data_IF_894056580341
#
_entry.id   IF_894056580341
#
_cell.length_a   1.000
_cell.length_b   1.000
_cell.length_c   1.000
_cell.angle_alpha   90.00
_cell.angle_beta   90.00
_cell.angle_gamma   90.00
#
_symmetry.space_group_name_H-M   'P 1'
#
loop_
_entity.id
_entity.type
_entity.pdbx_description
1 polymer ?
#
# COMPACT_ATOMS: atom_id res chain seq x y z
N UNK A 1 0.71 -13.10 2.70
CA UNK A 1 0.00 -11.89 3.44
C UNK A 1 -0.94 -11.11 1.94
N UNK A 2 -0.62 -10.97 0.74
CA UNK A 2 -1.90 -10.05 0.63
C UNK A 2 -1.92 -11.03 -0.85
N UNK A 3 -2.08 -12.17 -1.20
CA UNK A 3 -2.81 -12.77 -1.69
C UNK A 3 -3.88 -12.63 -3.22
N UNK A 4 -4.64 -11.46 -3.08
CA UNK A 4 -6.07 -10.82 -3.60
C UNK A 4 -4.86 -9.99 -4.49
N UNK A 5 -3.45 -9.41 -4.24
CA UNK A 5 -2.55 -8.61 -4.94
C UNK A 5 -2.25 -9.20 -5.51
N UNK A 6 -2.15 -10.55 -6.34
CA UNK A 6 -1.63 -10.89 -7.40
C UNK A 6 -1.73 -10.72 -8.54
N UNK A 7 -2.88 -10.11 -8.91
CA UNK A 7 -3.81 -9.78 -10.04
C UNK A 7 -3.75 -8.61 -10.29
N UNK A 8 -3.38 -7.41 -9.68
CA UNK A 8 -3.26 -6.33 -9.45
C UNK A 8 -2.54 -5.69 -10.52
N UNK A 9 -1.55 -5.98 -11.12
CA UNK A 9 -1.13 -5.50 -12.59
C UNK A 9 -1.93 -5.76 -13.77
N UNK A 10 -2.21 -7.03 -13.83
CA UNK A 10 -3.43 -7.68 -14.75
C UNK A 10 -4.94 -6.66 -15.16
N UNK A 11 -4.77 -5.91 -13.80
CA UNK A 11 -6.20 -5.40 -12.98
C UNK A 11 -5.56 -3.64 -14.02
N UNK A 12 -4.44 -3.39 -13.68
CA UNK A 12 -3.98 -1.87 -13.82
C UNK A 12 -3.54 -2.04 -15.37
N UNK A 13 -3.43 -2.68 -16.12
CA UNK A 13 -3.30 -3.11 -17.79
C UNK A 13 -4.61 -3.00 -18.54
N UNK A 14 -5.61 -3.39 -17.79
CA UNK A 14 -7.02 -3.38 -18.04
C UNK A 14 -7.40 -2.29 -18.32
N UNK A 15 -6.99 -1.17 -17.20
CA UNK A 15 -7.51 -0.34 -16.95
C UNK A 15 -7.16 1.13 -18.36
N UNK A 16 -5.57 0.48 -18.30
CA UNK A 16 -4.54 1.55 -19.21
C UNK A 16 -5.47 1.34 -20.64
N UNK A 17 -5.51 -0.12 -21.17
CA UNK A 17 -6.86 -0.82 -22.48
C UNK A 17 -7.77 0.35 -22.57
N UNK A 18 -8.83 0.36 -21.32
CA UNK A 18 -9.81 0.78 -21.66
C UNK A 18 -9.47 2.69 -21.55
N UNK A 19 -8.58 3.14 -20.73
CA UNK A 19 -8.35 4.29 -21.06
C UNK A 19 -7.76 5.08 -22.45
N UNK A 20 -7.58 4.10 -22.86
CA UNK A 20 -6.90 4.44 -24.58
C UNK A 20 -7.99 4.14 -25.34
N UNK A 21 -9.07 3.58 -25.02
CA UNK A 21 -10.39 3.59 -25.88
C UNK A 21 -10.74 5.08 -25.98
N UNK A 22 -11.05 5.30 -27.68
CA UNK A 22 -11.98 6.66 -27.78
C UNK A 22 -13.04 6.72 -27.41
N UNK A 23 -13.84 5.72 -27.57
CA UNK A 23 -15.58 5.45 -27.40
C UNK A 23 -15.56 6.07 -25.53
N UNK A 24 -14.57 5.70 -24.79
CA UNK A 24 -14.24 6.23 -23.44
C UNK A 24 -13.87 7.73 -22.77
N UNK A 25 -12.79 8.18 -24.11
CA UNK A 25 -12.40 9.51 -24.08
C UNK A 25 -13.46 10.71 -24.52
N UNK A 26 -14.25 9.90 -25.33
CA UNK A 26 -15.50 10.97 -25.74
C UNK A 26 -16.68 10.82 -24.62
N UNK A 27 -16.56 10.19 -23.62
CA UNK A 27 -17.57 10.04 -22.85
C UNK A 27 -16.26 10.37 -21.09
N UNK A 28 -17.12 11.64 -21.10
CA UNK A 28 -16.27 12.23 -19.71
C UNK A 28 -16.40 12.00 -18.23
N UNK A 29 -17.66 11.33 -18.01
CA UNK A 29 -18.11 10.21 -16.81
C UNK A 29 -17.48 9.41 -16.92
N UNK A 30 -17.28 8.35 -17.78
CA UNK A 30 -16.56 7.16 -17.89
C UNK A 30 -15.16 7.54 -17.43
N UNK A 31 -14.35 8.08 -17.99
CA UNK A 31 -13.13 8.46 -18.45
C UNK A 31 -12.74 9.38 -16.62
N UNK A 32 -13.58 9.85 -16.23
CA UNK A 32 -12.95 10.37 -14.45
C UNK A 32 -13.53 9.38 -13.54
N UNK A 33 -14.05 8.55 -13.61
CA UNK A 33 -14.15 7.09 -13.07
C UNK A 33 -13.32 6.05 -13.38
N UNK A 34 -12.71 6.24 -14.72
CA UNK A 34 -11.28 5.17 -14.94
C UNK A 34 -10.21 5.74 -14.62
N UNK A 35 -9.98 7.04 -14.63
CA UNK A 35 -8.89 7.40 -14.06
C UNK A 35 -8.92 7.13 -12.94
N UNK A 36 -9.66 7.50 -11.96
CA UNK A 36 -9.69 7.68 -10.49
C UNK A 36 -9.10 5.81 -9.51
N UNK A 37 -9.51 5.18 -10.81
CA UNK A 37 -9.87 3.88 -10.35
C UNK A 37 -8.49 3.31 -11.10
N UNK A 38 -7.75 3.36 -11.79
CA UNK A 38 -6.39 3.28 -12.50
C UNK A 38 -5.33 4.10 -11.32
N UNK A 39 -6.08 5.32 -11.06
CA UNK A 39 -4.79 5.90 -9.86
C UNK A 39 -4.82 5.32 -8.65
N UNK A 40 -5.47 4.64 -8.28
CA UNK A 40 -6.10 3.63 -6.97
C UNK A 40 -5.23 2.76 -6.82
N UNK A 41 -5.57 1.51 -8.68
CA UNK A 41 -4.82 0.50 -8.62
C UNK A 41 -3.61 0.62 -8.59
N UNK A 42 -3.18 1.84 -9.71
CA UNK A 42 -1.79 1.63 -9.84
C UNK A 42 -0.74 1.53 -8.38
N UNK A 43 -1.52 2.50 -7.58
CA UNK A 43 -0.74 3.06 -6.42
C UNK A 43 -0.45 2.13 -5.56
N UNK A 44 -1.62 1.14 -5.38
CA UNK A 44 -1.43 -0.28 -5.00
C UNK A 44 -0.68 -1.16 -5.64
N UNK A 45 -0.75 -1.27 -6.61
CA UNK A 45 0.63 -2.02 -7.90
C UNK A 45 2.10 -1.77 -7.38
N UNK A 46 2.02 -0.14 -7.57
CA UNK A 46 3.55 0.08 -7.36
C UNK A 46 3.90 -0.44 -5.71
N UNK A 47 3.23 -0.08 -4.17
CA UNK A 47 3.51 -0.05 -3.46
C UNK A 47 3.44 -1.94 -3.33
N UNK A 48 2.72 -2.64 -3.86
CA UNK A 48 2.85 -4.45 -3.59
C UNK A 48 4.26 -4.67 -4.45
N UNK A 49 4.95 -4.57 -5.60
CA UNK A 49 6.29 -4.58 -6.15
C UNK A 49 7.06 -4.03 -5.57
N UNK A 50 7.15 -2.92 -4.81
CA UNK A 50 8.02 -3.03 -3.39
C UNK A 50 8.17 -3.63 -2.71
N UNK A 51 6.83 -4.29 -2.08
CA UNK A 51 6.89 -4.93 -1.03
C UNK A 51 7.69 -6.27 -1.63
N UNK A 52 6.90 -6.76 -2.87
CA UNK A 52 7.94 -8.02 -3.04
C UNK A 52 9.42 -8.02 -3.21
N UNK A 53 9.63 -6.67 -3.90
CA UNK A 53 11.36 -6.28 -3.48
C UNK A 53 11.53 -6.76 -2.77
N UNK A 54 10.99 -5.66 -1.61
CA UNK A 54 12.05 -5.76 -0.37
C UNK A 54 11.43 -7.56 0.78
N UNK A 55 10.63 -8.21 0.36
CA UNK A 55 10.40 -9.80 0.85
C UNK A 55 11.88 -10.28 -0.08
N UNK A 56 12.00 -10.19 -1.29
CA UNK A 56 13.21 -10.85 -1.95
C UNK A 56 14.70 -10.23 -1.23
N UNK A 57 15.07 -9.10 -1.16
CA UNK A 57 16.18 -8.89 -0.71
C UNK A 57 16.07 -9.14 1.08
N UNK A 58 14.99 -9.71 2.04
CA UNK A 58 14.85 -9.95 3.06
C UNK A 58 15.71 -11.52 2.77
N UNK A 59 15.09 -12.28 1.84
CA UNK A 59 15.02 -13.55 1.45
C UNK A 59 16.76 -13.86 1.47
N UNK A 60 16.93 -12.97 0.57
CA UNK A 60 18.58 -12.80 -0.18
C UNK A 60 19.89 -12.46 1.20
N UNK A 61 19.31 -11.93 2.07
CA UNK A 61 20.36 -11.70 3.21
C UNK A 61 20.51 -12.74 4.08
N UNK A 62 18.64 -13.06 4.09
CA UNK A 62 18.68 -14.30 5.20
C UNK A 62 19.59 -15.80 4.53
N UNK A 63 19.58 -15.88 3.24
CA UNK A 63 20.46 -16.94 2.65
C UNK A 63 22.18 -16.57 3.09
N UNK A 64 22.56 -15.30 3.23
CA UNK A 64 23.73 -14.61 3.40
C UNK A 64 24.04 -15.08 5.36
N UNK A 65 22.73 -15.00 5.86
CA UNK A 65 23.24 -15.14 7.30
C UNK A 65 22.79 -16.07 8.19
N UNK A 66 22.95 -17.26 7.18
CA UNK A 66 22.37 -18.58 7.18
C UNK A 66 23.93 -19.63 6.84
N UNK A 67 25.02 -18.97 5.76
CA UNK A 67 25.76 -19.71 5.20
C UNK A 67 27.07 -19.43 6.37
N UNK A 68 27.72 -20.20 6.72
CA UNK A 68 28.96 -20.12 7.87
C UNK A 68 29.89 -19.94 6.57
N UNK A 69 30.49 -20.63 5.73
CA UNK A 69 31.31 -20.08 5.27
C UNK A 69 31.55 -18.62 4.67
N UNK A 70 30.91 -17.77 4.30
CA UNK A 70 30.67 -16.14 4.24
C UNK A 70 31.48 -15.46 5.17
N UNK A 71 31.71 -14.29 4.26
CA UNK A 71 32.77 -13.07 4.60
C UNK A 71 32.07 -12.72 6.23
N UNK A 72 32.84 -12.74 7.44
CA UNK A 72 31.96 -11.99 8.31
C UNK A 72 31.84 -10.32 7.82
N UNK A 73 32.65 -9.62 7.65
CA UNK A 73 32.29 -8.37 7.02
C UNK A 73 30.70 -8.08 6.30
N UNK A 74 30.87 -9.15 5.35
CA UNK A 74 29.48 -9.18 4.76
C UNK A 74 28.17 -9.76 5.72
N UNK A 75 28.42 -10.51 6.31
CA UNK A 75 27.52 -11.19 7.08
C UNK A 75 26.87 -9.77 8.01
N UNK A 76 27.73 -9.09 8.73
CA UNK A 76 27.64 -7.87 9.54
C UNK A 76 26.66 -6.81 8.82
N UNK A 77 27.22 -6.96 7.56
CA UNK A 77 26.37 -5.95 6.79
C UNK A 77 25.17 -6.56 6.07
N UNK A 78 24.72 -7.66 6.03
CA UNK A 78 23.75 -8.36 5.69
C UNK A 78 22.68 -8.34 6.60
N UNK A 79 23.26 -8.23 7.93
CA UNK A 79 22.36 -8.00 9.33
C UNK A 79 21.89 -6.80 9.30
N UNK A 80 22.93 -5.70 9.54
CA UNK A 80 22.37 -4.26 9.60
C UNK A 80 21.20 -3.62 8.39
N UNK A 81 21.30 -4.58 7.23
CA UNK A 81 20.62 -4.12 6.15
C UNK A 81 19.20 -5.33 6.52
N UNK A 82 19.35 -6.00 6.91
CA UNK A 82 18.21 -6.69 7.14
C UNK A 82 16.90 -6.08 8.27
N UNK A 83 17.52 -5.34 9.21
CA UNK A 83 16.68 -4.29 10.29
C UNK A 83 16.25 -3.64 9.60
N UNK A 84 16.96 -2.41 8.43
CA UNK A 84 16.04 -1.54 7.96
C UNK A 84 15.03 -2.30 6.79
N UNK A 85 15.17 -3.44 6.21
CA UNK A 85 14.38 -3.94 5.27
C UNK A 85 12.87 -4.32 6.35
N UNK A 86 13.45 -4.66 7.15
CA UNK A 86 12.21 -5.38 8.08
C UNK A 86 11.32 -4.09 8.40
N UNK A 87 12.05 -3.31 9.01
CA UNK A 87 11.01 -1.56 9.08
C UNK A 87 10.34 -1.55 7.81
N UNK A 88 11.20 -1.41 6.64
CA UNK A 88 10.60 -0.51 5.16
C UNK A 88 9.84 -1.56 5.03
N UNK A 89 9.41 -3.06 5.22
CA UNK A 89 8.61 -4.25 4.94
C UNK A 89 7.27 -3.36 5.49
N UNK A 90 7.72 -3.21 6.52
CA UNK A 90 6.18 -2.99 7.65
C UNK A 90 5.22 -1.55 7.34
N UNK A 91 6.32 -0.34 6.63
CA UNK A 91 5.92 0.56 6.86
C UNK A 91 5.33 0.60 5.41
N UNK A 92 5.80 -0.04 4.11
CA UNK A 92 4.68 -0.81 3.09
C UNK A 92 3.59 -1.38 3.54
N UNK A 93 3.62 -2.33 4.07
CA UNK A 93 2.29 -3.44 4.55
C UNK A 93 1.46 -2.16 4.86
N UNK A 94 1.65 -1.27 6.10
CA UNK A 94 0.74 -0.74 6.62
C UNK A 94 0.22 0.70 5.48
N UNK A 95 1.20 0.43 4.91
CA UNK A 95 0.49 2.20 3.62
C UNK A 95 -0.14 0.58 2.42
N UNK A 96 -0.35 -0.44 2.28
CA UNK A 96 -0.97 -1.75 1.65
C UNK A 96 -2.49 -1.25 2.42
N UNK A 97 -2.45 -1.47 3.44
CA UNK A 97 -3.75 -2.11 4.56
C UNK A 97 -4.52 -0.50 4.56
N UNK A 98 -4.03 0.76 4.70
CA UNK A 98 -4.59 1.69 4.57
C UNK A 98 -5.03 1.78 2.95
N UNK A 99 -4.89 1.00 1.56
CA UNK A 99 -5.37 1.10 0.70
C UNK A 99 -6.26 0.39 0.56
N UNK A 100 -6.32 -0.40 0.81
CA UNK A 100 -7.12 -1.77 0.78
C UNK A 100 -8.72 -1.85 1.92
N UNK A 101 -8.42 -0.20 2.40
CA UNK A 101 -9.64 0.01 2.98
C UNK A 101 -10.71 0.69 2.33
N UNK A 102 -11.80 -0.14 2.43
CA UNK A 102 -12.92 0.75 1.50
C UNK A 102 -13.15 2.31 1.62
N UNK A 103 -12.02 3.16 0.21
CA UNK A 103 -13.05 4.35 0.82
C UNK A 103 -14.36 4.71 1.27
N UNK A 104 -14.66 5.37 2.57
CA UNK A 104 -16.06 6.12 2.44
C UNK A 104 -16.34 7.24 1.52
N UNK A 105 -17.68 6.87 0.92
CA UNK A 105 -18.26 7.63 0.33
C UNK A 105 -18.12 9.09 0.67
N UNK A 106 -17.49 9.40 2.19
CA UNK A 106 -17.39 10.59 2.67
C UNK A 106 -16.58 11.04 3.21
N UNK A 107 -15.28 10.27 2.82
CA UNK A 107 -13.83 10.22 3.06
C UNK A 107 -13.35 11.74 2.42
N UNK A 108 -13.92 12.07 1.05
CA UNK A 108 -14.44 13.16 0.27
C UNK A 108 -14.96 14.56 0.77
N UNK A 109 -15.34 14.53 1.91
CA UNK A 109 -16.74 15.07 2.60
C UNK A 109 -15.93 16.25 3.76
N UNK A 110 -16.16 17.16 4.15
CA UNK A 110 -15.61 17.93 5.09
C UNK A 110 -16.37 17.74 6.23
N UNK A 111 -15.92 17.26 7.37
CA UNK A 111 -16.45 16.37 8.44
C UNK A 111 -16.39 17.63 9.42
N UNK A 112 -18.10 17.93 9.94
CA UNK A 112 -18.29 19.09 10.72
C UNK A 112 -18.40 18.29 12.62
N UNK A 113 -17.33 17.98 12.94
CA UNK A 113 -17.38 17.43 14.59
C UNK A 113 -18.30 18.86 15.46
N UNK A 114 -19.63 18.10 15.68
CA UNK A 114 -20.39 19.10 17.08
C UNK A 114 -20.29 17.71 18.12
N UNK A 115 -19.28 18.61 18.98
CA UNK A 115 -18.94 17.75 20.56
C UNK A 115 -20.32 18.66 21.24
N UNK A 116 -21.11 17.73 21.59
CA UNK A 116 -21.93 18.35 22.60
C UNK A 116 -22.03 17.43 23.97
N UNK A 117 -21.91 18.31 25.20
CA UNK A 117 -22.27 17.72 25.98
C UNK A 117 -23.63 17.19 26.91
N UNK A 118 -23.79 15.79 26.61
CA UNK A 118 -24.95 15.37 27.17
C UNK A 118 -25.11 16.00 28.12
N UNK A 119 -26.50 16.17 28.68
CA UNK A 119 -27.09 15.98 30.23
C UNK A 119 -26.87 14.88 31.43
N UNK A 120 -25.68 14.83 31.54
CA UNK A 120 -25.06 13.57 32.96
C UNK A 120 -24.02 13.67 33.58
N UNK A 121 -24.14 14.68 34.71
CA UNK A 121 -23.32 14.81 35.62
C UNK A 121 -22.02 14.88 35.74
N UNK A 122 -21.19 15.86 36.45
CA UNK A 122 -19.98 16.17 36.53
C UNK A 122 -18.71 15.18 36.78
N UNK A 123 -18.80 14.64 35.73
CA UNK A 123 -17.69 13.25 35.66
C UNK A 123 -16.72 13.23 34.94
N UNK A 124 -16.00 13.71 34.19
CA UNK A 124 -15.43 14.07 32.91
C UNK A 124 -14.51 15.43 32.82
N UNK A 125 -13.52 15.65 34.33
CA UNK A 125 -12.17 16.40 33.57
C UNK A 125 -11.06 16.07 34.44
N UNK A 126 -10.40 15.30 33.48
CA UNK A 126 -8.74 15.00 34.46
C UNK A 126 -8.06 14.21 33.18
#
# INVERSE_FOLDING_TARGET
MFKNLEDISEKRETLEMQLADPDVVGNQQQYQKLVREHSHVAMLDDLYTAYLSVCRDLQENTEILHNEDEDPDLVELARAETEELEQKKKEIEDNIMVLLLPRDPNDEKNILLEIRAGTGGDEAAL
#
